data_IF_005883415302
#
_entry.id   IF_005883415302
#
_cell.length_a   1.000
_cell.length_b   1.000
_cell.length_c   1.000
_cell.angle_alpha   90.00
_cell.angle_beta   90.00
_cell.angle_gamma   90.00
#
_symmetry.space_group_name_H-M   'P 1'
#
loop_
_entity.id
_entity.type
_entity.pdbx_description
1 polymer ?
#
# COMPACT_ATOMS: atom_id res chain seq x y z
N UNK A 1 10.17 6.66 5.80
CA UNK A 1 11.05 5.97 6.20
C UNK A 1 11.45 5.25 7.76
N UNK A 2 11.03 6.05 8.93
CA UNK A 2 10.37 5.41 10.15
C UNK A 2 10.00 4.08 10.01
N UNK A 3 9.18 3.83 9.36
CA UNK A 3 8.80 2.19 9.47
C UNK A 3 8.83 1.62 8.49
N UNK A 4 9.98 2.14 7.83
CA UNK A 4 11.43 1.16 7.57
C UNK A 4 12.12 0.29 7.72
N UNK A 5 12.56 1.41 8.94
CA UNK A 5 14.06 1.68 9.30
C UNK A 5 13.49 0.30 10.78
N UNK A 6 12.36 0.87 11.47
CA UNK A 6 11.62 -0.63 12.49
C UNK A 6 11.41 -1.70 11.69
N UNK A 7 11.25 -1.98 10.75
CA UNK A 7 11.14 -3.11 10.08
C UNK A 7 12.12 -3.77 8.95
N UNK A 8 13.30 -3.14 9.25
CA UNK A 8 14.48 -3.13 8.15
C UNK A 8 14.95 -3.24 7.04
N UNK A 9 13.69 -2.64 6.49
CA UNK A 9 13.42 -2.17 4.98
C UNK A 9 14.69 -1.75 4.39
N UNK A 10 15.20 -1.82 3.39
CA UNK A 10 16.37 -0.98 2.82
C UNK A 10 15.72 -0.85 1.16
N UNK A 11 15.10 -1.27 0.86
CA UNK A 11 14.50 -1.21 -0.23
C UNK A 11 13.13 -1.26 -0.54
N UNK A 12 12.29 -0.28 -0.22
CA UNK A 12 10.91 -0.33 -0.01
C UNK A 12 10.03 -0.94 -1.52
N UNK A 13 10.56 -0.35 -2.60
CA UNK A 13 10.14 -0.63 -4.00
C UNK A 13 10.38 -2.07 -4.17
N UNK A 14 11.12 -3.18 -3.63
CA UNK A 14 11.14 -4.28 -4.25
C UNK A 14 11.09 -5.21 -2.88
N UNK A 15 11.11 -4.70 -1.82
CA UNK A 15 10.70 -5.89 -0.54
C UNK A 15 9.67 -5.49 -0.08
N UNK A 16 8.47 -4.53 -0.32
CA UNK A 16 7.35 -4.49 -0.10
C UNK A 16 6.34 -5.11 -1.38
N UNK A 17 5.94 -6.50 -1.03
CA UNK A 17 5.27 -7.25 -1.80
C UNK A 17 3.51 -6.29 -2.44
N UNK A 18 2.87 -5.56 -1.53
CA UNK A 18 1.76 -5.52 -1.86
C UNK A 18 1.88 -4.09 -0.66
N UNK A 19 0.32 -3.07 -0.91
CA UNK A 19 0.01 -2.19 -0.15
C UNK A 19 -0.91 -1.53 -0.51
N UNK A 20 -1.68 -0.82 0.49
CA UNK A 20 -3.26 -0.22 0.84
C UNK A 20 -2.67 1.21 1.19
N UNK A 21 -2.96 1.47 0.45
CA UNK A 21 -2.45 3.48 0.84
C UNK A 21 -4.06 4.31 0.44
N UNK A 22 -3.81 5.10 1.12
CA UNK A 22 -4.95 6.03 1.52
C UNK A 22 -5.39 7.03 0.18
N UNK A 23 -5.76 6.65 -0.82
CA UNK A 23 -6.51 6.77 -2.13
C UNK A 23 -7.88 7.62 -2.00
N UNK A 24 -7.92 8.36 -0.89
CA UNK A 24 -9.02 9.35 -1.46
C UNK A 24 -9.40 9.79 -2.88
N UNK A 25 -8.29 10.44 -3.08
CA UNK A 25 -8.25 10.75 -4.66
C UNK A 25 -7.06 10.08 -4.97
N UNK A 26 -7.13 9.73 -6.45
CA UNK A 26 -6.45 9.32 -7.58
C UNK A 26 -4.79 10.18 -7.17
N UNK A 27 -5.07 11.36 -7.52
CA UNK A 27 -3.95 12.30 -7.42
C UNK A 27 -3.13 12.25 -5.80
N UNK A 28 -3.90 11.87 -4.45
CA UNK A 28 -3.50 11.42 -3.86
C UNK A 28 -2.50 10.20 -3.50
N UNK A 29 -3.08 8.74 -4.07
CA UNK A 29 -2.08 7.74 -4.32
C UNK A 29 -1.26 8.08 -4.69
N UNK A 30 -1.18 8.35 -6.14
CA UNK A 30 0.33 9.08 -7.03
C UNK A 30 1.08 9.56 -6.41
N UNK A 31 1.24 10.72 -5.61
CA UNK A 31 1.97 11.11 -4.34
C UNK A 31 2.52 10.61 -3.65
N UNK A 32 1.26 9.44 -2.65
CA UNK A 32 2.02 8.69 -1.65
C UNK A 32 2.59 7.31 -1.69
N UNK A 33 2.23 6.77 -3.55
CA UNK A 33 3.68 5.96 -3.68
C UNK A 33 4.88 6.80 -3.87
N UNK A 34 5.51 7.89 -4.23
CA UNK A 34 6.41 8.74 -4.44
C UNK A 34 6.57 9.01 -2.82
N UNK A 35 5.97 9.08 -2.08
CA UNK A 35 6.69 9.46 -0.75
C UNK A 35 6.86 8.69 0.00
N UNK A 36 6.56 7.18 -0.44
CA UNK A 36 6.72 5.70 0.02
C UNK A 36 8.10 5.57 -0.55
N UNK A 37 8.46 5.84 -1.41
CA UNK A 37 9.68 5.38 -2.18
C UNK A 37 9.67 4.30 -3.28
N UNK A 38 8.30 3.99 -3.96
CA UNK A 38 7.61 2.93 -4.48
C UNK A 38 8.61 3.13 -5.59
N UNK A 39 7.96 4.76 -6.21
CA UNK A 39 8.58 5.69 -7.68
C UNK A 39 9.74 6.60 -7.26
N UNK A 40 10.31 7.02 -7.92
CA UNK A 40 10.75 7.85 -7.83
C UNK A 40 10.01 9.26 -7.65
N UNK A 41 10.20 10.53 -7.01
CA UNK A 41 9.68 11.84 -7.48
C UNK A 41 9.79 12.45 -8.51
N UNK A 42 8.10 12.65 -8.60
CA UNK A 42 7.79 12.96 -10.47
C UNK A 42 7.72 12.05 -11.31
N UNK A 43 7.74 10.84 -11.02
CA UNK A 43 8.08 9.13 -12.31
C UNK A 43 7.16 8.42 -11.94
N UNK A 44 6.36 8.64 -10.88
CA UNK A 44 5.15 7.29 -10.51
C UNK A 44 4.26 7.19 -11.54
N UNK A 45 3.77 8.50 -12.51
CA UNK A 45 3.17 8.00 -14.16
C UNK A 45 3.64 6.91 -14.61
N UNK A 46 5.05 7.04 -14.93
CA UNK A 46 5.74 5.85 -15.83
C UNK A 46 5.91 4.23 -15.37
N UNK A 47 5.43 4.50 -13.89
CA UNK A 47 5.24 3.29 -13.00
C UNK A 47 3.94 2.91 -13.12
N UNK A 48 2.69 3.69 -13.04
CA UNK A 48 1.41 3.59 -13.02
C UNK A 48 0.98 2.89 -14.96
N UNK A 49 2.06 3.84 -16.03
CA UNK A 49 1.51 3.47 -17.20
C UNK A 49 1.98 2.48 -17.62
N UNK A 50 3.49 1.57 -17.22
CA UNK A 50 4.16 0.55 -17.21
C UNK A 50 3.12 -0.78 -16.56
N UNK A 51 2.37 -0.27 -15.84
CA UNK A 51 1.15 -1.83 -15.16
C UNK A 51 1.98 -1.84 -13.77
N UNK A 52 2.92 -1.13 -13.47
CA UNK A 52 3.59 -1.79 -12.03
C UNK A 52 2.87 -2.05 -10.92
N UNK A 53 2.13 -1.26 -10.30
CA UNK A 53 0.87 -1.36 -9.42
C UNK A 53 -0.14 -1.94 -9.48
N UNK A 54 -0.71 -2.87 -11.06
CA UNK A 54 -2.21 -3.53 -11.20
C UNK A 54 -1.68 -4.44 -10.21
N UNK A 55 -2.66 -5.66 -9.99
CA UNK A 55 -3.13 -6.68 -9.30
C UNK A 55 -1.98 -7.83 -10.08
N UNK A 56 -1.18 -7.81 -11.45
CA UNK A 56 -0.57 -8.78 -11.89
C UNK A 56 0.66 -8.21 -11.83
N UNK A 57 0.96 -6.71 -11.73
CA UNK A 57 2.28 -5.88 -11.83
C UNK A 57 3.39 -6.45 -10.66
N UNK A 58 4.48 -5.88 -10.42
CA UNK A 58 5.89 -6.22 -9.66
C UNK A 58 5.38 -5.78 -8.12
N UNK A 59 4.62 -4.80 -7.96
CA UNK A 59 4.07 -4.40 -6.78
C UNK A 59 2.62 -3.97 -6.69
N UNK A 60 1.85 -4.63 -6.34
CA UNK A 60 0.29 -4.46 -6.72
C UNK A 60 -0.24 -3.47 -5.09
N UNK A 61 -0.55 -2.16 -5.72
CA UNK A 61 -1.19 -1.16 -4.91
C UNK A 61 -2.83 -0.93 -4.90
N UNK A 62 -3.83 -0.99 -3.89
CA UNK A 62 -4.71 -0.89 -3.41
C UNK A 62 -5.37 -2.75 -4.10
N UNK A 63 -5.11 -4.07 -3.52
CA UNK A 63 -5.25 -5.10 -4.33
C UNK A 63 -6.83 -5.30 -4.03
N UNK A 64 -7.61 -4.81 -3.30
CA UNK A 64 -9.20 -4.74 -2.95
C UNK A 64 -9.95 -3.60 -3.50
N UNK A 65 -9.19 -2.97 -4.29
CA UNK A 65 -9.65 -2.04 -5.23
C UNK A 65 -9.85 -0.42 -4.08
N UNK A 66 -9.24 -0.35 -3.15
CA UNK A 66 -8.79 1.08 -2.44
C UNK A 66 -10.25 1.83 -2.55
N UNK A 67 -9.72 3.02 -1.25
CA UNK A 67 -11.07 3.94 -1.15
C UNK A 67 -12.36 4.23 -2.69
N UNK A 68 -11.06 4.43 -3.20
CA UNK A 68 -11.62 4.60 -4.46
C UNK A 68 -13.26 3.47 -5.34
N UNK A 69 -12.93 2.70 -4.86
CA UNK A 69 -13.87 1.52 -5.48
C UNK A 69 -14.30 0.32 -4.43
N UNK A 70 -13.64 0.13 -3.44
CA UNK A 70 -13.79 -0.83 -2.10
C UNK A 70 -15.17 0.31 -1.28
N UNK A 71 -14.53 1.73 -1.00
CA UNK A 71 -15.78 2.62 -0.64
C UNK A 71 -14.68 3.32 0.97
N UNK A 72 -15.24 4.58 1.43
CA UNK A 72 -14.53 5.05 2.51
C UNK A 72 -15.33 5.22 3.26
N UNK A 73 -15.77 4.03 4.18
CA UNK A 73 -16.02 4.80 5.87
C UNK A 73 -14.89 4.81 6.88
N UNK A 74 -14.90 6.52 6.99
CA UNK A 74 -13.07 7.25 7.25
C UNK A 74 -12.78 6.39 8.51
N UNK A 75 -13.46 5.94 9.57
CA UNK A 75 -13.12 4.89 11.00
C UNK A 75 -12.59 3.45 10.33
N UNK A 76 -13.54 3.01 9.37
CA UNK A 76 -12.99 1.44 8.78
C UNK A 76 -12.15 0.90 8.21
N UNK A 77 -11.96 2.70 7.00
CA UNK A 77 -11.02 2.09 6.24
C UNK A 77 -9.43 1.29 6.23
N UNK A 78 -8.70 2.34 7.48
CA UNK A 78 -7.47 1.71 8.29
C UNK A 78 -7.68 0.31 8.82
N UNK A 79 -8.75 -0.17 8.79
CA UNK A 79 -8.57 -1.64 9.33
C UNK A 79 -9.17 -2.23 8.42
N UNK A 80 -9.91 -2.14 7.49
CA UNK A 80 -10.11 -3.00 5.93
C UNK A 80 -8.78 -3.37 5.31
N UNK A 81 -7.85 -1.63 5.04
CA UNK A 81 -6.59 -1.70 4.52
C UNK A 81 -5.80 -3.43 5.01
N UNK A 82 -5.66 -3.13 6.57
CA UNK A 82 -4.98 -4.28 7.70
C UNK A 82 -5.21 -5.72 7.08
N UNK A 83 -6.81 -6.20 7.42
CA UNK A 83 -7.96 -7.14 7.10
C UNK A 83 -7.10 -8.02 5.96
N UNK A 84 -7.56 -6.75 4.49
CA UNK A 84 -6.66 -7.12 2.98
C UNK A 84 -5.50 -7.40 3.16
N UNK A 85 -4.25 -7.01 3.88
CA UNK A 85 -3.23 -7.52 4.02
C UNK A 85 -3.03 -8.83 5.23
N UNK A 86 -3.96 -8.85 5.88
CA UNK A 86 -4.03 -10.32 6.58
C UNK A 86 -4.61 -11.32 5.68
N UNK A 87 -5.88 -11.27 4.73
CA UNK A 87 -6.19 -12.36 3.62
C UNK A 87 -5.30 -12.87 3.01
N UNK A 88 -4.09 -11.41 2.12
CA UNK A 88 -3.24 -12.23 1.07
C UNK A 88 -2.50 -12.52 2.10
N UNK A 89 -1.48 -12.54 2.90
CA UNK A 89 -0.87 -12.87 3.44
C UNK A 89 -1.41 -14.43 3.95
N UNK A 90 -2.11 -14.46 4.04
CA UNK A 90 -2.63 -16.19 4.52
C UNK A 90 -3.32 -16.99 3.47
N UNK A 91 -2.80 -16.58 1.81
CA UNK A 91 -3.83 -17.24 1.29
C UNK A 91 -5.27 -17.26 1.01
N UNK A 92 -5.78 -16.02 1.70
CA UNK A 92 -7.37 -16.24 1.34
C UNK A 92 -7.64 -14.45 0.69
N UNK A 93 -7.02 -14.65 -0.37
CA UNK A 93 -7.34 -12.92 -1.02
C UNK A 93 -8.30 -13.75 -2.46
N UNK A 94 -9.03 -14.72 -2.46
CA UNK A 94 -9.62 -15.65 -3.70
C UNK A 94 -8.68 -14.88 -5.32
N UNK A 95 -9.46 -14.53 -5.75
CA UNK A 95 -9.11 -14.31 -6.89
C UNK A 95 -8.11 -13.02 -6.75
N UNK A 96 -8.34 -12.50 -6.13
CA UNK A 96 -6.91 -11.05 -5.88
C UNK A 96 -6.22 -11.65 -5.29
N UNK A 97 -5.73 -12.86 -5.57
CA UNK A 97 -4.17 -13.54 -4.21
C UNK A 97 -2.93 -13.45 -5.19
N UNK A 98 -2.19 -12.58 -4.31
CA UNK A 98 -1.10 -12.07 -4.76
C UNK A 98 -0.09 -13.45 -4.32
N UNK A 99 0.81 -13.97 -5.37
CA UNK A 99 1.94 -14.94 -5.23
C UNK A 99 2.35 -15.07 -4.24
N UNK A 100 2.89 -15.87 -3.24
CA UNK A 100 4.13 -16.06 -2.38
C UNK A 100 4.17 -13.80 -1.35
N UNK A 101 3.48 -13.37 -1.54
CA UNK A 101 3.45 -12.04 -0.58
C UNK A 101 4.70 -12.21 1.03
N UNK A 102 6.09 -11.39 0.78
CA UNK A 102 6.26 -11.51 1.76
C UNK A 102 5.99 -10.14 3.17
N UNK A 103 6.07 -8.80 2.68
CA UNK A 103 5.64 -7.84 3.53
C UNK A 103 4.04 -6.72 2.51
N UNK A 104 3.61 -6.54 3.09
CA UNK A 104 2.52 -6.07 3.09
C UNK A 104 2.35 -4.70 3.70
N UNK A 105 2.03 -3.78 3.13
CA UNK A 105 2.16 -1.86 3.94
C UNK A 105 1.15 -1.27 3.96
N UNK A 106 0.18 -0.71 5.08
CA UNK A 106 -0.89 0.26 5.30
C UNK A 106 -0.37 1.45 5.33
N UNK A 107 -1.12 2.69 4.34
CA UNK A 107 -0.56 3.96 4.68
C UNK A 107 -2.26 4.27 4.96
N UNK A 108 -2.89 4.88 6.01
CA UNK A 108 -4.13 5.13 6.15
C UNK A 108 -3.60 6.70 7.26
N UNK A 109 -4.14 7.49 6.33
CA UNK A 109 -4.29 9.18 6.97
C UNK A 109 -5.29 9.84 7.05
N UNK A 110 -5.57 10.33 8.09
CA UNK A 110 -6.65 11.53 8.65
C UNK A 110 -6.22 12.84 8.57
N UNK A 111 -7.49 13.69 8.25
CA UNK A 111 -7.57 15.25 8.03
C UNK A 111 -7.47 15.81 7.35
N UNK A 112 -6.91 17.25 6.64
CA UNK A 112 -6.74 17.51 5.45
C UNK A 112 -5.01 17.55 5.06
N UNK A 113 -4.49 17.73 3.36
CA UNK A 113 -2.93 17.67 3.43
C UNK A 113 -1.91 18.88 4.24
N UNK A 114 -2.84 19.94 4.84
CA UNK A 114 -1.87 20.78 5.43
C UNK A 114 -2.18 20.38 6.90
N UNK A 115 -2.74 19.57 7.50
CA UNK A 115 -3.00 18.70 8.29
C UNK A 115 -3.57 17.43 8.96
N UNK A 116 -2.60 16.99 8.33
CA UNK A 116 -2.94 15.74 8.38
C UNK A 116 -2.34 14.55 9.69
N UNK A 117 -2.80 13.84 9.65
CA UNK A 117 -1.81 12.59 10.88
C UNK A 117 -1.70 11.32 9.49
N UNK A 118 -0.73 10.60 9.92
CA UNK A 118 -0.18 9.68 9.29
C UNK A 118 -0.33 8.37 9.95
N UNK A 119 -0.72 7.15 9.71
CA UNK A 119 -0.51 6.10 10.60
C UNK A 119 0.27 4.70 9.00
N UNK A 120 1.86 4.50 9.07
CA UNK A 120 2.40 3.60 8.21
C UNK A 120 2.50 2.09 9.74
N UNK A 121 2.27 1.04 8.79
CA UNK A 121 2.19 -0.11 9.31
C UNK A 121 2.81 -1.12 7.88
N UNK A 122 3.60 -1.99 8.58
CA UNK A 122 4.37 -3.21 7.35
C UNK A 122 4.35 -4.63 8.53
N UNK A 123 3.35 -5.16 7.33
CA UNK A 123 3.41 -6.53 8.48
C UNK A 123 3.67 -7.74 7.55
N UNK A 124 4.39 -8.84 7.79
CA UNK A 124 4.84 -9.59 7.14
C UNK A 124 5.10 -11.17 7.76
N UNK A 125 4.50 -12.26 7.14
CA UNK A 125 4.78 -13.77 8.09
C UNK A 125 6.10 -14.24 9.40
N UNK A 126 6.91 -13.27 8.69
CA UNK A 126 8.23 -13.79 9.21
C UNK A 126 9.08 -12.37 10.19
N UNK A 127 9.24 -12.71 11.31
CA UNK A 127 9.77 -12.06 12.09
C UNK A 127 11.25 -11.39 11.56
N UNK A 128 11.39 -10.14 11.06
CA UNK A 128 13.00 -9.97 10.49
C UNK A 128 13.94 -9.98 10.79
#
# INVERSE_FOLDING_TARGET
IKAYAEASIKNPREEISMAEVHDCFSINEAITMEDLQFSPRGKVKEDIDAGRFNLDGPQPIQPDGGLKSFGHPIGASGLRMMYEMYKQLQGKAGERQIPNPKYGLTHNMGGVPAQSVVSIAIVGRELG
#
